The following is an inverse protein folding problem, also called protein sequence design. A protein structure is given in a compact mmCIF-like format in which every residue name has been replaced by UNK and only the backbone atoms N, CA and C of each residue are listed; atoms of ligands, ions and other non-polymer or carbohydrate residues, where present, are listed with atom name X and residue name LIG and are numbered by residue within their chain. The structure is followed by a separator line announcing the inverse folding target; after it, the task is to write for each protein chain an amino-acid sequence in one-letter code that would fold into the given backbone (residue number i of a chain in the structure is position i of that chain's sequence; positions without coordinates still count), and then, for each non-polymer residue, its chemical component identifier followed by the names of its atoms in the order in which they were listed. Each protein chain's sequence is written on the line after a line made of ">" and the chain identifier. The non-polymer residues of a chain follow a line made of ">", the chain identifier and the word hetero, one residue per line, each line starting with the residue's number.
data_IF_553357761946
#
_entry.id   IF_553357761946
#
_cell.length_a   1.000
_cell.length_b   1.000
_cell.length_c   1.000
_cell.angle_alpha   90.00
_cell.angle_beta   90.00
_cell.angle_gamma   90.00
#
_symmetry.space_group_name_H-M   'P 1'
#
loop_
_entity.id
_entity.type
_entity.pdbx_description
1 polymer ?
#
# COMPACT_ATOMS: atom_id res chain seq x y z
N UNK A 1 -12.75 -5.94 -8.48
CA UNK A 1 -11.58 -5.45 -7.46
C UNK A 1 -10.70 -4.45 -8.77
N UNK A 2 -10.43 -3.58 -7.62
CA UNK A 2 -9.16 -2.31 -8.13
C UNK A 2 -8.07 -3.06 -7.20
N UNK A 3 -6.93 -2.52 -8.29
CA UNK A 3 -5.51 -3.00 -7.77
C UNK A 3 -5.63 -2.36 -6.42
N UNK A 4 -5.55 -0.89 -6.22
CA UNK A 4 -6.20 -0.24 -4.55
C UNK A 4 -6.62 -2.18 -3.36
N UNK A 5 -7.97 -2.23 -3.99
CA UNK A 5 -8.51 -3.12 -3.27
C UNK A 5 -7.66 -4.41 -2.77
N UNK A 6 -7.32 -5.19 -4.29
CA UNK A 6 -5.60 -6.42 -4.00
C UNK A 6 -4.90 -5.86 -2.47
N UNK A 7 -4.01 -4.98 -3.18
CA UNK A 7 -3.55 -4.66 -2.24
C UNK A 7 -3.94 -4.44 -0.80
N UNK A 8 -5.19 -3.75 -0.38
CA UNK A 8 -5.82 -3.62 1.01
C UNK A 8 -6.17 -5.25 1.62
N UNK A 9 -6.02 -6.50 0.56
CA UNK A 9 -6.72 -7.24 0.72
C UNK A 9 -5.67 -8.62 1.10
N UNK A 10 -4.20 -7.78 1.04
CA UNK A 10 -2.88 -9.06 0.96
C UNK A 10 -2.82 -8.05 2.65
N UNK A 11 -2.45 -7.03 2.67
CA UNK A 11 -2.24 -6.67 3.97
C UNK A 11 -3.54 -7.20 4.94
N UNK A 12 -4.66 -7.44 4.60
CA UNK A 12 -5.65 -7.16 6.06
C UNK A 12 -5.34 -8.84 6.28
N UNK A 13 -4.84 -9.88 5.21
CA UNK A 13 -4.69 -11.01 5.26
C UNK A 13 -3.46 -10.93 6.50
N UNK A 14 -2.48 -10.14 6.52
CA UNK A 14 -1.37 -10.61 7.46
C UNK A 14 -1.90 -9.74 9.09
N UNK A 15 -1.47 -10.47 9.67
CA UNK A 15 -1.86 -10.49 11.33
C UNK A 15 -0.63 -9.09 11.96
N UNK A 16 -0.74 -8.23 11.23
CA UNK A 16 -0.04 -7.07 11.55
C UNK A 16 -0.78 -5.99 12.73
N UNK A 17 0.32 -4.94 13.62
CA UNK A 17 -0.54 -4.18 14.19
C UNK A 17 -0.90 -2.96 13.64
N UNK A 18 -1.57 -3.20 12.61
CA UNK A 18 -2.38 -1.96 11.89
C UNK A 18 -3.65 -1.75 12.14
N UNK A 19 -4.11 -0.78 12.48
CA UNK A 19 -5.71 -0.51 13.29
C UNK A 19 -6.58 -0.47 11.90
N UNK A 20 -6.23 0.45 10.80
CA UNK A 20 -7.01 0.36 9.70
C UNK A 20 -6.01 0.39 8.22
N UNK A 21 -6.82 0.16 7.35
CA UNK A 21 -6.59 -0.51 5.84
C UNK A 21 -7.41 -0.07 4.62
N UNK A 22 -7.26 1.76 4.64
CA UNK A 22 -8.10 2.12 3.72
C UNK A 22 -7.66 2.56 2.45
N UNK A 23 -8.70 2.51 1.63
CA UNK A 23 -8.40 2.60 -0.12
C UNK A 23 -8.84 3.96 -0.26
N UNK A 24 -7.96 4.58 -1.54
CA UNK A 24 -8.00 5.80 -2.31
C UNK A 24 -8.26 7.58 -1.12
N UNK A 25 -9.15 6.97 -0.13
CA UNK A 25 -9.34 8.16 0.51
C UNK A 25 -9.89 7.67 2.06
N UNK A 26 -9.22 8.89 3.16
CA UNK A 26 -10.13 8.08 4.75
C UNK A 26 -11.36 8.37 4.74
N UNK A 27 -12.60 7.82 5.42
CA UNK A 27 -13.56 7.75 5.75
C UNK A 27 -14.04 9.11 6.26
N UNK A 28 -15.03 10.00 5.26
CA UNK A 28 -15.11 11.22 6.06
C UNK A 28 -15.39 11.86 7.62
N UNK A 29 -15.72 10.67 7.83
CA UNK A 29 -16.10 10.76 9.67
C UNK A 29 -14.54 10.96 9.95
N UNK A 30 -13.62 10.23 9.52
CA UNK A 30 -12.00 10.30 10.81
C UNK A 30 -11.82 11.21 10.60
N UNK A 31 -11.57 11.15 12.50
CA UNK A 31 -10.73 12.24 13.03
C UNK A 31 -9.14 12.26 13.00
N UNK A 32 -8.88 13.27 11.86
CA UNK A 32 -7.10 13.54 11.35
C UNK A 32 -6.51 13.40 12.49
N UNK A 33 -6.86 14.15 13.64
CA UNK A 33 -6.07 14.85 15.17
C UNK A 33 -5.82 13.25 15.44
N UNK A 34 -6.51 12.05 15.67
CA UNK A 34 -6.22 11.09 16.33
C UNK A 34 -4.69 10.24 15.89
N UNK A 35 -4.07 10.17 16.06
CA UNK A 35 -2.59 10.22 16.25
C UNK A 35 -2.45 8.81 17.43
N UNK A 36 -3.31 7.62 17.16
CA UNK A 36 -2.63 7.10 18.41
C UNK A 36 -2.69 5.65 17.75
N UNK A 37 -3.40 5.55 16.81
CA UNK A 37 -3.57 3.80 16.23
C UNK A 37 -2.46 3.97 15.09
N UNK A 38 -1.50 2.75 14.21
CA UNK A 38 -1.08 3.26 12.90
C UNK A 38 -2.65 2.56 11.77
N UNK A 39 -2.17 3.43 11.12
CA UNK A 39 -3.52 2.97 9.67
C UNK A 39 -2.61 3.26 8.55
N UNK A 40 -3.08 2.55 7.47
CA UNK A 40 -2.31 2.13 6.44
C UNK A 40 -3.45 2.75 5.50
N UNK A 41 -3.50 3.61 4.29
CA UNK A 41 -3.78 4.28 2.93
C UNK A 41 -3.07 3.87 2.19
N UNK A 42 -4.07 2.94 1.04
CA UNK A 42 -3.24 2.97 -0.10
C UNK A 42 -3.90 3.70 -1.64
N UNK A 43 -3.32 4.11 -2.34
CA UNK A 43 -3.85 5.05 -3.56
C UNK A 43 -3.18 3.83 -4.75
N UNK A 44 -3.65 4.55 -5.58
CA UNK A 44 -3.51 3.80 -7.36
C UNK A 44 -2.57 5.25 -7.59
N UNK A 45 -1.14 4.29 -8.18
CA UNK A 45 -0.36 5.65 -8.68
C UNK A 45 -0.57 5.56 -10.46
N UNK A 46 -0.57 4.06 -10.65
CA UNK A 46 -0.56 3.84 -12.16
C UNK A 46 -0.99 2.83 -12.63
N UNK A 47 -2.10 2.66 -13.72
CA UNK A 47 -2.63 1.33 -14.32
C UNK A 47 -2.63 1.76 -15.67
N UNK A 48 -1.79 0.71 -16.71
CA UNK A 48 -1.39 0.96 -17.75
C UNK A 48 -1.51 -0.36 -18.76
N UNK A 49 -2.23 -0.11 -19.64
CA UNK A 49 -2.30 -1.03 -20.74
C UNK A 49 -0.67 -1.64 -21.04
N UNK A 50 0.04 -2.61 -21.09
CA UNK A 50 1.45 -2.81 -21.32
C UNK A 50 1.47 -4.31 -22.61
N UNK A 51 2.59 -4.70 -22.47
CA UNK A 51 3.03 -5.96 -23.43
C UNK A 51 1.84 -6.08 -24.49
N UNK A 52 1.97 -5.29 -25.65
CA UNK A 52 0.70 -5.50 -27.21
C UNK A 52 1.32 -6.68 -27.45
N UNK A 53 0.55 -7.79 -28.11
CA UNK A 53 0.76 -8.27 -29.19
C UNK A 53 -0.63 -8.35 -30.27
N UNK A 54 -0.70 -8.30 -31.21
CA UNK A 54 -1.44 -8.47 -32.55
C UNK A 54 -2.89 -7.35 -31.87
N UNK A 55 -1.82 -5.78 -32.02
CA UNK A 55 -2.36 -4.97 -31.77
C UNK A 55 -3.30 -4.87 -30.37
N UNK A 56 -3.28 -5.58 -29.79
CA UNK A 56 -4.23 -5.34 -28.77
C UNK A 56 -2.87 -5.64 -26.96
N UNK A 57 -3.11 -4.87 -26.30
CA UNK A 57 -2.33 -5.07 -24.74
C UNK A 57 -2.74 -6.46 -24.10
N UNK A 58 -2.03 -7.28 -23.59
CA UNK A 58 -1.69 -8.88 -22.71
C UNK A 58 -2.11 -8.43 -21.65
N UNK A 59 -1.43 -7.65 -20.85
CA UNK A 59 -1.30 -7.03 -19.29
C UNK A 59 -1.77 -5.77 -19.38
N UNK A 60 -2.19 -5.65 -17.84
CA UNK A 60 -1.91 -3.97 -17.29
C UNK A 60 -0.80 -4.08 -16.29
N UNK A 61 -0.63 -2.87 -15.94
CA UNK A 61 0.61 -2.99 -15.28
C UNK A 61 0.10 -1.77 -14.57
N UNK A 62 0.08 -2.45 -12.83
CA UNK A 62 -0.48 -1.37 -11.81
C UNK A 62 0.84 -1.20 -11.11
N UNK A 63 0.55 0.16 -10.50
CA UNK A 63 1.27 0.90 -9.26
C UNK A 63 0.48 1.24 -8.19
N UNK A 64 0.97 0.32 -6.90
CA UNK A 64 -0.04 1.36 -6.06
C UNK A 64 0.76 1.98 -4.92
N UNK A 65 0.40 2.69 -3.95
CA UNK A 65 1.42 3.61 -2.78
C UNK A 65 0.91 3.12 -1.66
N UNK A 66 1.31 2.34 -0.77
CA UNK A 66 1.08 2.22 0.45
C UNK A 66 1.59 2.91 1.58
N UNK A 67 0.81 3.59 2.17
CA UNK A 67 1.21 5.02 2.72
C UNK A 67 0.90 4.03 4.32
N UNK A 68 2.09 4.37 5.32
CA UNK A 68 1.68 4.19 6.83
C UNK A 68 1.84 4.88 7.69
N UNK A 69 1.11 5.42 8.46
CA UNK A 69 1.02 6.08 9.48
C UNK A 69 1.37 5.58 11.09
N UNK A 70 2.19 5.43 11.63
CA UNK A 70 2.78 5.21 12.90
C UNK A 70 2.08 5.55 13.48
N UNK A 71 1.90 4.79 14.90
CA UNK A 71 0.80 5.79 16.11
C UNK A 71 2.12 6.62 16.66
N UNK A 72 1.77 7.58 16.67
CA UNK A 72 2.96 8.70 17.53
C UNK A 72 3.62 8.14 18.84
N UNK A 73 2.68 7.21 19.17
CA UNK A 73 3.39 6.74 20.68
C UNK A 73 3.49 5.40 20.87
N UNK A 74 3.80 4.98 19.41
CA UNK A 74 4.40 3.21 19.15
C UNK A 74 5.64 2.97 19.51
N UNK A 75 6.07 1.94 20.04
CA UNK A 75 6.79 1.53 20.77
C UNK A 75 7.33 0.32 19.42
N UNK A 76 6.38 0.15 18.57
CA UNK A 76 6.90 -0.90 17.57
C UNK A 76 8.06 -0.83 16.65
N UNK A 77 8.99 -1.86 16.56
CA UNK A 77 9.73 -1.56 15.72
C UNK A 77 9.21 -2.00 14.10
N UNK A 78 9.47 -0.72 13.22
CA UNK A 78 8.85 -0.72 12.35
C UNK A 78 9.46 -1.58 11.19
N UNK A 79 10.37 -2.21 11.46
CA UNK A 79 11.20 -3.51 10.40
C UNK A 79 10.02 -4.45 10.66
N UNK A 80 9.58 -5.16 11.73
CA UNK A 80 8.89 -5.89 12.13
C UNK A 80 7.08 -6.30 11.68
N UNK A 81 6.83 -4.48 10.99
CA UNK A 81 5.88 -4.65 10.56
C UNK A 81 6.18 -4.49 8.90
N UNK A 82 6.77 -3.87 8.50
CA UNK A 82 7.31 -3.40 6.91
C UNK A 82 7.51 -4.85 5.77
N UNK A 83 8.88 -5.54 7.20
CA UNK A 83 9.51 -6.87 6.71
C UNK A 83 8.31 -7.71 6.34
N UNK A 84 7.70 -8.24 6.82
CA UNK A 84 6.41 -9.44 6.71
C UNK A 84 5.72 -8.85 5.87
N UNK A 85 5.25 -7.56 5.63
CA UNK A 85 4.37 -6.18 4.50
C UNK A 85 4.80 -6.85 2.79
N UNK A 86 6.44 -6.53 2.95
CA UNK A 86 7.13 -6.26 2.06
C UNK A 86 7.38 -7.91 1.25
N UNK A 87 7.39 -8.45 2.13
CA UNK A 87 8.09 -10.27 1.71
C UNK A 87 6.05 -10.73 1.18
N UNK A 88 5.27 -10.65 1.75
CA UNK A 88 3.65 -10.81 1.48
C UNK A 88 3.31 -10.51 0.23
N UNK A 89 3.85 -8.94 -0.38
CA UNK A 89 3.52 -8.21 -2.02
C UNK A 89 4.41 -8.96 -2.41
N UNK A 90 5.74 -9.45 -2.13
CA UNK A 90 6.67 -10.30 -3.12
C UNK A 90 6.34 -11.41 -3.58
N UNK A 91 4.90 -12.44 -2.78
CA UNK A 91 4.72 -13.47 -2.77
C UNK A 91 3.94 -13.93 -3.65
N UNK A 92 3.21 -11.94 -3.74
CA UNK A 92 1.89 -11.82 -4.76
C UNK A 92 2.83 -11.52 -5.67
N UNK A 93 4.05 -11.34 -6.29
CA UNK A 93 4.13 -11.10 -7.20
C UNK A 93 4.08 -8.90 -7.79
N UNK A 94 3.89 -8.62 -6.46
CA UNK A 94 4.04 -7.45 -6.62
C UNK A 94 5.37 -7.10 -6.08
N UNK A 95 6.20 -6.24 -6.72
CA UNK A 95 7.41 -5.73 -6.56
C UNK A 95 7.93 -4.23 -5.75
N UNK A 96 8.48 -3.84 -5.09
CA UNK A 96 8.78 -2.91 -4.51
C UNK A 96 9.78 -2.06 -5.40
N UNK A 97 9.01 -0.58 -6.01
CA UNK A 97 9.59 0.27 -7.27
C UNK A 97 9.92 1.52 -6.36
N UNK A 98 9.07 1.64 -5.27
CA UNK A 98 9.95 3.28 -4.75
C UNK A 98 9.81 3.04 -3.24
N UNK A 99 10.84 3.51 -2.58
CA UNK A 99 10.66 3.40 -0.87
C UNK A 99 11.61 4.17 -0.55
N UNK A 100 11.22 5.24 -0.10
CA UNK A 100 12.00 6.56 -0.09
C UNK A 100 11.85 6.18 1.66
N UNK A 101 13.22 6.68 2.65
CA UNK A 101 13.37 6.61 3.87
C UNK A 101 11.92 7.08 5.04
N UNK A 102 12.20 6.93 6.13
CA UNK A 102 10.83 7.26 7.12
C UNK A 102 11.05 8.86 6.97
N UNK A 103 9.89 9.31 7.14
CA UNK A 103 9.71 10.89 7.35
C UNK A 103 8.82 11.02 8.12
N UNK A 104 8.76 12.82 8.93
CA UNK A 104 7.77 13.03 9.97
C UNK A 104 6.49 13.79 9.36
N UNK A 105 5.24 13.25 9.56
CA UNK A 105 4.21 14.01 9.28
C UNK A 105 4.39 15.56 9.56
N UNK A 106 4.32 16.46 9.00
CA UNK A 106 4.24 18.05 10.10
C UNK A 106 3.29 18.25 10.51
N UNK A 107 1.76 17.92 10.12
CA UNK A 107 0.75 18.06 10.96
C UNK A 107 0.48 17.68 12.30
N UNK A 108 0.90 16.27 11.81
CA UNK A 108 0.71 15.00 13.22
C UNK A 108 1.94 14.81 14.01
N UNK A 109 2.75 15.17 13.58
CA UNK A 109 3.92 14.18 14.10
C UNK A 109 4.40 13.10 13.79
N UNK A 110 3.79 12.61 13.68
CA UNK A 110 3.69 10.34 13.08
C UNK A 110 4.80 10.27 12.41
N UNK A 111 5.70 9.54 12.42
CA UNK A 111 6.37 9.25 11.39
C UNK A 111 5.18 8.16 10.09
N UNK A 112 6.10 8.50 9.10
CA UNK A 112 5.43 7.89 7.84
C UNK A 112 6.74 7.24 7.10
N UNK A 113 5.67 5.89 6.40
CA UNK A 113 6.42 5.29 5.33
C UNK A 113 5.94 4.68 4.13
N UNK A 114 6.36 5.21 3.15
CA UNK A 114 5.66 5.16 1.46
C UNK A 114 6.74 3.67 0.90
N UNK A 115 5.63 2.81 0.51
CA UNK A 115 6.04 1.79 -0.28
C UNK A 115 4.76 1.99 -1.89
N UNK A 116 5.98 1.34 -2.92
CA UNK A 116 5.35 1.75 -4.01
C UNK A 116 5.13 0.27 -4.87
N UNK A 117 4.56 -0.28 -5.06
CA UNK A 117 4.79 -1.65 -5.60
C UNK A 117 3.80 -1.70 -6.96
N UNK A 118 4.65 -2.37 -7.62
CA UNK A 118 4.10 -2.79 -9.29
C UNK A 118 3.94 -4.43 -9.70
N UNK A 119 2.87 -4.06 -10.20
CA UNK A 119 2.28 -5.74 -10.70
C UNK A 119 1.77 -5.94 -12.01
N UNK A 120 2.24 -6.84 -12.66
CA UNK A 120 1.89 -6.92 -14.02
C UNK A 120 0.55 -8.28 -14.14
N UNK A 121 -0.55 -7.48 -14.54
CA UNK A 121 -2.23 -8.40 -14.25
C UNK A 121 -2.03 -8.77 -15.64
N UNK A 122 -2.35 -9.72 -15.73
CA UNK A 122 -2.80 -10.54 -17.27
C UNK A 122 -3.92 -10.23 -17.45
N UNK A 123 -4.56 -10.07 -18.74
CA UNK A 123 -6.50 -9.70 -19.45
C UNK A 123 -6.82 -10.69 -18.73
N UNK A 124 -6.33 -11.70 -18.99
CA UNK A 124 -7.35 -13.17 -18.91
C UNK A 124 -7.80 -13.25 -17.85
N UNK A 125 -6.82 -12.63 -16.51
CA UNK A 125 -7.28 -13.30 -14.97
C UNK A 125 -8.30 -11.80 -14.27
N UNK A 126 -8.23 -10.68 -15.28
CA UNK A 126 -9.46 -9.56 -14.54
C UNK A 126 -10.57 -10.09 -14.83
#
# INVERSE_FOLDING_TARGET
>A
MTAAQRAQKIIKSLNLPIAHVYCFNWPPDTDLDDTSTTDVLITEVNDMPTTYGSDRSNEMEETVAVNIFYASDSTVDFDKLEQPLLNAFEIQEWFCVYSPGHSIDPDTGQVTKVFQFKHLQRKDEI
#
